data_IF_861102471786
#
_entry.id   IF_861102471786
#
_cell.length_a   1.000
_cell.length_b   1.000
_cell.length_c   1.000
_cell.angle_alpha   90.00
_cell.angle_beta   90.00
_cell.angle_gamma   90.00
#
_symmetry.space_group_name_H-M   'P 1'
#
loop_
_entity.id
_entity.type
_entity.pdbx_description
1 polymer ?
#
# COMPACT_ATOMS: atom_id res chain seq x y z
N UNK A 1 28.46 39.84 -0.67
CA UNK A 1 28.85 38.42 -1.36
C UNK A 1 28.46 37.37 -0.60
N UNK A 2 27.69 36.73 -0.89
CA UNK A 2 27.17 35.42 -1.80
C UNK A 2 27.86 34.80 -1.21
N UNK A 3 27.54 33.23 -1.46
CA UNK A 3 26.02 32.26 -1.79
C UNK A 3 26.31 30.88 -0.83
N UNK A 4 25.42 30.67 -0.24
CA UNK A 4 24.93 28.72 -0.37
C UNK A 4 25.13 28.10 -1.09
N UNK A 5 25.97 26.80 -0.49
CA UNK A 5 25.39 25.34 -1.31
C UNK A 5 26.81 24.46 -0.51
N UNK A 6 25.71 23.79 0.52
CA UNK A 6 25.09 22.71 0.37
C UNK A 6 26.07 21.02 -0.47
N UNK A 7 26.18 20.12 0.56
CA UNK A 7 26.19 18.83 0.11
C UNK A 7 26.10 17.96 1.61
N UNK A 8 25.16 17.95 1.71
CA UNK A 8 24.47 16.58 2.48
C UNK A 8 24.10 15.53 1.60
N UNK A 9 25.53 14.49 1.83
CA UNK A 9 24.92 13.12 1.26
C UNK A 9 23.63 12.52 1.78
N UNK A 10 22.86 13.10 1.42
CA UNK A 10 21.32 12.19 1.26
C UNK A 10 21.13 10.74 1.08
N UNK A 11 22.01 9.45 1.43
CA UNK A 11 21.48 8.23 0.84
C UNK A 11 20.03 8.22 0.30
N UNK A 12 19.99 8.29 -1.08
CA UNK A 12 19.24 8.01 -2.02
C UNK A 12 19.28 6.32 -2.14
N UNK A 13 18.56 5.90 -1.65
CA UNK A 13 18.25 3.90 -1.92
C UNK A 13 17.42 4.38 -2.60
N UNK A 14 17.68 4.45 -4.31
CA UNK A 14 17.01 4.36 -5.18
C UNK A 14 16.33 3.14 -4.89
N UNK A 15 14.90 2.71 -4.69
CA UNK A 15 14.16 1.82 -4.35
C UNK A 15 13.97 1.49 -5.38
N UNK A 16 13.94 0.33 -6.49
CA UNK A 16 13.18 -0.14 -7.60
C UNK A 16 12.21 -0.71 -7.06
N UNK A 17 11.00 -0.17 -7.15
CA UNK A 17 9.93 -1.32 -7.45
C UNK A 17 10.08 -2.37 -8.47
N UNK A 18 10.22 -3.60 -8.00
CA UNK A 18 10.26 -4.62 -9.31
C UNK A 18 8.60 -4.80 -9.72
N UNK A 19 8.06 -3.96 -10.52
CA UNK A 19 7.29 -4.30 -11.51
C UNK A 19 6.98 -5.32 -11.98
N UNK A 20 6.95 -6.64 -12.09
CA UNK A 20 6.70 -7.83 -12.76
C UNK A 20 5.27 -7.67 -13.57
N UNK A 21 5.53 -8.54 -14.71
CA UNK A 21 4.64 -8.24 -15.47
C UNK A 21 4.28 -9.61 -16.04
N UNK A 22 3.27 -10.54 -15.62
CA UNK A 22 2.89 -11.67 -15.54
C UNK A 22 1.17 -11.78 -16.71
N UNK A 23 1.84 -12.90 -17.78
CA UNK A 23 0.99 -12.99 -18.77
C UNK A 23 0.62 -14.18 -18.84
N UNK A 24 -1.06 -14.98 -19.26
CA UNK A 24 -1.50 -16.03 -19.16
C UNK A 24 -2.27 -16.31 -20.55
N UNK A 25 -2.05 -17.17 -20.95
CA UNK A 25 -3.44 -17.85 -22.44
C UNK A 25 -4.48 -17.89 -21.97
N UNK A 26 -5.05 -17.35 -22.81
CA UNK A 26 -6.73 -17.30 -22.44
C UNK A 26 -7.27 -18.49 -22.67
N UNK A 27 -6.82 -19.40 -23.30
CA UNK A 27 -6.85 -20.85 -23.78
C UNK A 27 -7.14 -21.65 -22.29
N UNK A 28 -5.58 -21.39 -22.17
CA UNK A 28 -5.25 -22.29 -20.61
C UNK A 28 -6.44 -21.63 -19.38
N UNK A 29 -6.06 -20.29 -19.39
CA UNK A 29 -7.39 -19.68 -18.40
C UNK A 29 -8.81 -20.39 -18.59
N UNK A 30 -9.14 -20.51 -19.91
CA UNK A 30 -10.86 -21.13 -20.09
C UNK A 30 -11.04 -22.49 -19.43
N UNK A 31 -9.75 -23.55 -19.56
CA UNK A 31 -9.75 -24.64 -19.57
C UNK A 31 -10.16 -25.05 -18.14
N UNK A 32 -8.91 -23.99 -17.00
CA UNK A 32 -8.97 -23.92 -15.66
C UNK A 32 -10.54 -23.55 -15.42
N UNK A 33 -10.47 -22.31 -16.02
CA UNK A 33 -12.08 -22.12 -15.60
C UNK A 33 -13.53 -22.56 -15.42
N UNK A 34 -13.38 -23.80 -16.69
CA UNK A 34 -14.45 -24.58 -17.04
C UNK A 34 -14.41 -25.74 -15.76
N UNK A 35 -13.67 -26.04 -15.10
CA UNK A 35 -13.40 -27.16 -13.87
C UNK A 35 -14.18 -26.24 -12.99
N UNK A 36 -14.39 -24.59 -12.84
CA UNK A 36 -14.64 -25.05 -11.13
C UNK A 36 -16.16 -24.41 -11.59
N UNK A 37 -16.85 -23.95 -10.28
CA UNK A 37 -18.25 -23.64 -10.10
C UNK A 37 -18.10 -22.30 -10.16
N UNK A 38 -19.54 -21.61 -10.34
CA UNK A 38 -18.95 -20.16 -10.47
C UNK A 38 -18.99 -19.30 -9.51
N UNK A 39 -19.24 -19.97 -8.08
CA UNK A 39 -19.27 -18.88 -7.08
C UNK A 39 -18.36 -19.12 -6.04
N UNK A 40 -16.96 -20.21 -6.89
CA UNK A 40 -15.65 -20.10 -6.21
C UNK A 40 -14.43 -20.04 -7.31
N UNK A 41 -15.12 -19.81 -9.12
CA UNK A 41 -14.28 -19.79 -9.87
C UNK A 41 -13.26 -18.78 -9.46
N UNK A 42 -13.64 -17.32 -9.19
CA UNK A 42 -12.68 -16.22 -9.21
C UNK A 42 -11.56 -16.62 -8.26
N UNK A 43 -11.56 -17.29 -6.91
CA UNK A 43 -10.55 -17.79 -5.97
C UNK A 43 -9.59 -19.03 -6.24
N UNK A 44 -10.24 -19.81 -6.82
CA UNK A 44 -9.75 -21.36 -7.42
C UNK A 44 -8.66 -20.77 -9.06
N UNK A 45 -9.14 -19.84 -9.19
CA UNK A 45 -8.37 -19.22 -10.70
C UNK A 45 -7.47 -18.27 -9.91
N UNK A 46 -7.16 -17.45 -8.91
CA UNK A 46 -6.42 -16.75 -8.51
C UNK A 46 -5.45 -17.64 -7.80
N UNK A 47 -5.59 -18.50 -6.93
CA UNK A 47 -5.08 -19.34 -6.40
C UNK A 47 -3.96 -20.31 -7.76
N UNK A 48 -4.48 -20.73 -8.74
CA UNK A 48 -4.12 -21.47 -9.42
C UNK A 48 -2.82 -20.37 -10.42
N UNK A 49 -2.93 -19.09 -10.94
CA UNK A 49 -2.13 -18.18 -11.13
C UNK A 49 -0.92 -17.74 -9.93
N UNK A 50 -1.65 -17.73 -8.41
CA UNK A 50 -0.58 -17.64 -7.17
C UNK A 50 0.52 -18.97 -7.71
N UNK A 51 0.17 -20.04 -7.71
CA UNK A 51 1.06 -21.50 -7.48
C UNK A 51 1.71 -21.37 -8.63
N UNK A 52 1.38 -20.56 -10.04
CA UNK A 52 1.76 -21.16 -11.32
C UNK A 52 3.14 -19.93 -11.21
N UNK A 53 2.60 -18.74 -10.76
CA UNK A 53 3.97 -17.93 -10.92
C UNK A 53 4.74 -17.41 -9.46
N UNK A 54 4.53 -18.54 -8.71
CA UNK A 54 4.96 -18.44 -7.70
C UNK A 54 5.03 -16.91 -6.51
N UNK A 55 3.97 -16.54 -6.31
CA UNK A 55 3.24 -15.59 -5.42
C UNK A 55 3.76 -15.72 -3.85
N UNK A 56 4.58 -15.38 -3.39
CA UNK A 56 5.28 -15.23 -2.46
C UNK A 56 5.01 -13.81 -1.45
N UNK A 57 5.05 -12.67 -1.74
CA UNK A 57 4.76 -11.54 -0.96
C UNK A 57 4.12 -10.25 -2.38
N UNK A 58 2.61 -10.84 -2.28
CA UNK A 58 2.14 -9.63 -3.13
C UNK A 58 1.64 -8.74 -2.39
N UNK A 59 1.22 -7.55 -2.58
CA UNK A 59 0.25 -6.20 -2.03
C UNK A 59 -0.95 -7.12 -2.00
N UNK A 60 -2.26 -6.62 -1.01
CA UNK A 60 -3.47 -6.62 -0.99
C UNK A 60 -3.69 -6.03 -2.26
N UNK A 61 -3.80 -4.43 -2.70
CA UNK A 61 -3.73 -3.89 -3.35
C UNK A 61 -3.66 -4.71 -4.74
N UNK A 62 -2.40 -5.60 -5.14
CA UNK A 62 -2.12 -6.07 -6.05
C UNK A 62 -3.43 -7.19 -6.43
N UNK A 63 -3.37 -8.42 -5.08
CA UNK A 63 -4.21 -9.16 -4.94
C UNK A 63 -5.99 -8.58 -5.44
N UNK A 64 -5.83 -7.89 -5.07
CA UNK A 64 -7.80 -7.08 -4.95
C UNK A 64 -7.29 -6.68 -6.71
N UNK A 65 -6.45 -6.01 -7.47
CA UNK A 65 -6.53 -5.87 -9.26
C UNK A 65 -6.14 -6.84 -9.52
N UNK A 66 -5.60 -8.17 -9.59
CA UNK A 66 -5.89 -9.68 -10.45
C UNK A 66 -7.11 -10.02 -10.36
N UNK A 67 -7.61 -10.28 -8.87
CA UNK A 67 -9.23 -10.47 -8.77
C UNK A 67 -10.10 -9.64 -9.65
N UNK A 68 -10.09 -8.58 -9.57
CA UNK A 68 -10.69 -7.81 -10.51
C UNK A 68 -10.81 -7.79 -12.43
N UNK A 69 -9.24 -7.86 -12.60
CA UNK A 69 -9.03 -8.58 -14.03
C UNK A 69 -9.74 -9.98 -13.96
N UNK A 70 -9.27 -10.88 -13.22
CA UNK A 70 -10.30 -12.34 -13.27
C UNK A 70 -11.42 -12.57 -13.42
N UNK A 71 -11.76 -11.50 -12.73
CA UNK A 71 -13.62 -11.30 -12.93
C UNK A 71 -14.16 -10.81 -13.65
N UNK A 72 -13.33 -9.66 -14.33
CA UNK A 72 -13.36 -8.60 -15.92
C UNK A 72 -13.75 -10.49 -16.95
N UNK A 73 -12.75 -10.81 -17.02
CA UNK A 73 -12.23 -11.82 -18.16
C UNK A 73 -13.34 -13.45 -18.23
N UNK A 74 -13.34 -13.63 -16.67
CA UNK A 74 -14.48 -14.40 -16.23
C UNK A 74 -15.79 -14.42 -17.08
N UNK A 75 -16.34 -12.79 -16.76
CA UNK A 75 -17.26 -12.45 -17.05
C UNK A 75 -17.66 -12.11 -18.70
N UNK A 76 -16.31 -11.93 -19.26
CA UNK A 76 -16.52 -11.85 -20.92
C UNK A 76 -16.67 -13.66 -21.43
N UNK A 77 -16.17 -14.38 -20.56
CA UNK A 77 -16.07 -15.97 -21.14
C UNK A 77 -17.61 -16.29 -20.57
N UNK A 78 -18.01 -16.45 -19.56
CA UNK A 78 -19.59 -16.95 -19.41
C UNK A 78 -20.76 -15.97 -20.20
N UNK A 79 -20.46 -14.87 -20.68
CA UNK A 79 -21.00 -14.38 -21.89
C UNK A 79 -21.07 -15.21 -23.31
N UNK A 80 -19.58 -15.14 -23.87
CA UNK A 80 -19.65 -16.01 -24.56
C UNK A 80 -19.51 -17.29 -24.95
N UNK A 81 -19.54 -18.24 -23.76
CA UNK A 81 -19.80 -19.77 -23.52
C UNK A 81 -21.29 -19.88 -23.77
N UNK A 82 -22.06 -18.95 -22.98
CA UNK A 82 -23.77 -19.20 -23.16
C UNK A 82 -24.02 -18.55 -24.95
N UNK A 83 -23.12 -17.81 -25.35
CA UNK A 83 -23.50 -17.38 -27.36
C UNK A 83 -23.13 -18.59 -27.67
N UNK A 84 -22.50 -19.20 -27.20
CA UNK A 84 -21.54 -20.71 -27.86
C UNK A 84 -22.64 -21.79 -28.02
N UNK A 85 -23.43 -21.62 -26.63
CA UNK A 85 -24.52 -23.15 -26.42
C UNK A 85 -23.83 -24.13 -25.30
N UNK A 86 -22.78 -23.41 -25.33
CA UNK A 86 -22.50 -23.87 -23.24
C UNK A 86 -21.46 -25.50 -24.09
N UNK A 87 -21.06 -25.71 -25.51
CA UNK A 87 -20.09 -26.32 -26.61
C UNK A 87 -18.98 -26.07 -26.22
N UNK A 88 -17.63 -26.72 -25.59
CA UNK A 88 -16.41 -26.32 -25.82
C UNK A 88 -16.02 -26.48 -27.43
N UNK A 89 -15.88 -27.06 -28.05
CA UNK A 89 -15.70 -27.21 -29.62
C UNK A 89 -16.27 -26.04 -30.28
N UNK A 90 -17.34 -25.89 -30.02
CA UNK A 90 -18.37 -24.59 -30.80
C UNK A 90 -17.66 -23.25 -30.07
N UNK A 91 -17.43 -22.87 -28.72
CA UNK A 91 -16.66 -22.12 -27.91
C UNK A 91 -15.14 -21.40 -28.70
N UNK A 92 -14.76 -22.50 -28.83
CA UNK A 92 -13.44 -22.54 -29.14
C UNK A 92 -13.32 -21.95 -30.76
N UNK A 93 -13.69 -22.88 -31.29
CA UNK A 93 -14.22 -22.33 -33.09
C UNK A 93 -14.92 -20.69 -33.16
N UNK A 94 -15.70 -20.34 -32.43
CA UNK A 94 -16.39 -19.48 -32.68
C UNK A 94 -15.98 -18.08 -32.20
N UNK A 95 -15.12 -18.35 -31.13
CA UNK A 95 -14.27 -17.26 -29.99
C UNK A 95 -12.57 -17.57 -30.38
N UNK A 96 -12.23 -18.44 -31.30
CA UNK A 96 -10.71 -18.83 -32.06
C UNK A 96 -10.26 -17.16 -31.58
N UNK A 97 -10.14 -16.20 -32.60
CA UNK A 97 -9.56 -15.08 -32.70
C UNK A 97 -9.68 -14.51 -31.32
N UNK A 98 -10.51 -14.34 -30.77
CA UNK A 98 -10.38 -13.88 -29.18
C UNK A 98 -9.94 -14.57 -28.36
N UNK A 99 -9.52 -16.16 -28.29
CA UNK A 99 -8.31 -17.05 -27.70
C UNK A 99 -6.83 -16.97 -27.75
N UNK A 100 -6.97 -16.52 -29.95
CA UNK A 100 -5.46 -16.72 -29.69
C UNK A 100 -4.99 -14.88 -30.01
N UNK A 101 -5.73 -14.02 -29.53
CA UNK A 101 -5.54 -12.28 -29.15
C UNK A 101 -4.65 -12.47 -27.91
N UNK A 102 -4.37 -11.27 -28.12
CA UNK A 102 -3.75 -10.42 -26.66
C UNK A 102 -3.73 -11.46 -25.35
N UNK A 103 -2.61 -11.71 -24.98
CA UNK A 103 -2.77 -12.62 -23.36
C UNK A 103 -3.49 -11.53 -22.77
N UNK A 104 -3.58 -12.26 -21.28
CA UNK A 104 -4.30 -11.45 -19.92
C UNK A 104 -3.14 -11.15 -19.00
N UNK A 105 -3.06 -10.10 -19.31
CA UNK A 105 -1.52 -9.52 -18.80
C UNK A 105 -1.89 -8.69 -17.37
N UNK A 106 -0.63 -9.50 -16.36
CA UNK A 106 -1.25 -8.26 -14.62
C UNK A 106 -0.13 -8.22 -14.15
N UNK A 107 0.28 -6.90 -13.64
CA UNK A 107 1.02 -6.03 -13.13
C UNK A 107 1.18 -6.82 -11.61
N UNK A 108 2.27 -7.47 -11.07
CA UNK A 108 2.59 -7.54 -9.81
C UNK A 108 3.37 -6.94 -9.33
N UNK A 109 3.02 -6.47 -7.98
CA UNK A 109 3.87 -5.58 -7.38
C UNK A 109 4.46 -6.33 -6.38
N UNK A 110 5.64 -6.71 -5.81
CA UNK A 110 6.13 -6.83 -4.72
C UNK A 110 6.36 -6.21 -3.29
N UNK A 111 6.11 -6.61 -2.50
CA UNK A 111 5.98 -6.31 -1.18
C UNK A 111 7.43 -6.14 -0.91
N UNK A 112 8.73 -5.27 -0.92
CA UNK A 112 9.63 -5.25 -0.12
C UNK A 112 9.06 -3.98 0.86
N UNK A 113 9.35 -4.00 2.44
CA UNK A 113 8.87 -3.00 3.53
C UNK A 113 9.17 -2.25 3.08
N UNK A 114 8.49 -1.51 2.80
CA UNK A 114 8.28 -0.07 2.62
C UNK A 114 8.13 0.81 3.95
N UNK A 115 9.01 1.30 4.34
CA UNK A 115 8.63 2.24 5.68
C UNK A 115 7.51 3.11 5.16
N UNK A 116 6.03 2.73 5.57
CA UNK A 116 5.12 4.15 4.74
C UNK A 116 5.80 5.62 5.26
N UNK A 117 6.49 5.95 3.74
CA UNK A 117 6.17 7.27 3.63
C UNK A 117 4.97 7.54 3.22
N UNK A 118 3.92 8.36 3.83
CA UNK A 118 2.66 9.01 3.10
C UNK A 118 3.00 10.09 2.33
N UNK A 119 3.40 9.63 1.16
CA UNK A 119 2.98 10.09 -0.27
C UNK A 119 2.05 9.89 -1.41
N UNK A 120 1.18 9.05 -0.96
CA UNK A 120 -0.34 9.05 -1.31
C UNK A 120 -1.44 10.22 -1.46
N UNK A 121 -0.45 11.05 -1.31
CA UNK A 121 -1.01 12.45 -1.01
C UNK A 121 -1.63 13.19 -2.27
N UNK A 122 -0.89 12.46 -4.04
CA UNK A 122 -0.99 13.03 -5.24
C UNK A 122 -2.39 12.90 -6.17
N UNK A 123 -3.28 12.10 -5.33
CA UNK A 123 -4.55 11.25 -6.46
C UNK A 123 -5.21 10.41 -5.76
N UNK A 124 -5.73 10.48 -4.46
CA UNK A 124 -6.62 10.08 -4.19
C UNK A 124 -7.74 10.79 -4.43
N UNK A 125 -9.10 11.13 -5.18
CA UNK A 125 -10.17 11.52 -4.99
C UNK A 125 -10.76 12.07 -3.94
N UNK A 126 -11.40 13.30 -3.30
CA UNK A 126 -11.69 13.34 -1.95
C UNK A 126 -11.10 14.49 -1.89
N UNK A 127 -11.55 15.30 -0.60
CA UNK A 127 -11.69 16.84 0.04
C UNK A 127 -10.30 16.51 0.56
N UNK A 128 -9.52 17.97 0.37
CA UNK A 128 -8.42 18.11 0.79
C UNK A 128 -8.16 17.97 2.27
N UNK A 129 -7.06 17.27 2.98
CA UNK A 129 -6.68 16.77 4.08
C UNK A 129 -6.61 18.47 4.71
N UNK A 130 -6.90 18.47 5.74
CA UNK A 130 -6.86 20.10 6.52
C UNK A 130 -5.08 19.84 7.03
N UNK A 131 -4.41 20.73 7.07
CA UNK A 131 -3.15 20.96 8.01
C UNK A 131 -2.95 20.29 9.67
N UNK A 132 -2.10 19.19 9.81
CA UNK A 132 -1.91 18.65 10.94
C UNK A 132 -1.84 19.86 11.95
N UNK A 133 -1.34 20.87 12.23
CA UNK A 133 -2.38 21.77 13.21
C UNK A 133 -3.12 22.44 13.86
N UNK A 134 -3.85 22.54 12.36
CA UNK A 134 -5.39 23.15 12.14
C UNK A 134 -6.23 22.04 12.32
N UNK A 135 -5.97 20.71 12.59
CA UNK A 135 -7.04 19.91 12.63
C UNK A 135 -7.49 19.43 14.50
N UNK A 136 -8.94 19.08 14.37
CA UNK A 136 -9.28 18.77 15.57
C UNK A 136 -8.68 17.84 16.47
N UNK A 137 -8.34 17.64 18.03
CA UNK A 137 -7.78 16.49 18.47
C UNK A 137 -8.02 15.51 17.91
N UNK A 138 -9.17 14.83 18.20
CA UNK A 138 -9.59 13.55 17.05
C UNK A 138 -8.34 13.14 16.13
N UNK A 139 -8.57 14.49 15.48
CA UNK A 139 -8.48 13.62 14.15
C UNK A 139 -6.33 13.81 14.08
N UNK A 140 -5.87 14.68 14.91
CA UNK A 140 -4.56 14.14 15.52
C UNK A 140 -4.27 12.90 15.60
N UNK A 141 -5.05 12.65 16.98
CA UNK A 141 -4.80 11.59 17.79
C UNK A 141 -5.11 10.19 16.31
N UNK A 142 -6.26 10.37 15.70
CA UNK A 142 -5.63 9.20 14.59
C UNK A 142 -4.75 8.72 13.80
N UNK A 143 -4.37 10.26 13.35
CA UNK A 143 -3.05 10.45 12.14
C UNK A 143 -2.05 9.97 13.28
N UNK A 144 -1.52 9.66 14.32
CA UNK A 144 -0.22 9.53 14.95
C UNK A 144 -0.63 8.33 15.50
N UNK A 145 -1.52 7.52 15.26
CA UNK A 145 -2.13 6.16 15.97
C UNK A 145 -0.85 4.96 15.29
N UNK A 146 -0.96 4.95 14.21
CA UNK A 146 0.21 4.01 13.51
C UNK A 146 1.26 4.13 14.47
N UNK A 147 2.31 5.68 14.54
CA UNK A 147 3.20 5.90 15.31
C UNK A 147 3.40 5.34 16.72
N UNK A 148 2.25 5.28 17.48
CA UNK A 148 1.76 5.25 18.93
C UNK A 148 2.24 3.74 18.88
N UNK A 149 1.28 3.13 18.04
CA UNK A 149 1.59 1.18 17.94
C UNK A 149 2.58 0.83 17.64
N UNK A 150 3.41 1.37 16.55
CA UNK A 150 4.45 0.82 16.02
C UNK A 150 5.85 0.92 17.09
N UNK A 151 5.72 2.04 18.00
CA UNK A 151 7.30 2.50 18.62
C UNK A 151 7.20 2.77 19.98
N UNK A 152 8.21 2.41 20.61
CA UNK A 152 8.03 2.52 21.83
C UNK A 152 8.04 3.75 22.18
N UNK A 153 7.81 4.51 23.72
CA UNK A 153 7.22 5.85 24.25
C UNK A 153 8.86 6.14 24.34
N UNK A 154 9.70 5.64 24.56
CA UNK A 154 11.00 6.17 24.61
C UNK A 154 12.07 6.65 23.21
N UNK A 155 11.74 5.67 22.13
CA UNK A 155 11.66 6.34 20.67
C UNK A 155 11.17 7.31 20.38
N UNK A 156 9.34 7.51 21.17
CA UNK A 156 8.98 8.68 20.62
C UNK A 156 9.24 9.98 21.21
N UNK A 157 10.01 9.64 22.47
CA UNK A 157 10.02 10.95 23.34
C UNK A 157 11.77 11.60 22.42
N UNK A 158 12.45 10.13 22.53
CA UNK A 158 13.69 10.25 21.87
C UNK A 158 14.07 11.58 20.10
N UNK A 159 12.99 11.00 19.37
CA UNK A 159 12.24 11.53 17.87
C UNK A 159 11.81 13.01 18.39
N UNK A 160 10.58 13.11 19.17
CA UNK A 160 10.38 14.69 19.69
C UNK A 160 11.37 15.25 20.20
N UNK A 161 12.63 15.21 20.93
CA UNK A 161 13.78 15.70 21.66
C UNK A 161 14.55 16.21 20.02
N UNK A 162 14.88 15.51 19.35
CA UNK A 162 15.67 15.32 18.17
C UNK A 162 14.85 16.41 17.18
N UNK A 163 13.68 16.12 16.40
CA UNK A 163 13.10 16.97 16.31
C UNK A 163 12.75 18.96 16.41
N UNK A 164 12.54 19.01 18.17
CA UNK A 164 13.06 20.20 18.69
C UNK A 164 14.40 20.69 18.53
N UNK A 165 15.57 19.78 18.91
CA UNK A 165 16.38 20.19 18.34
C UNK A 165 17.04 21.25 17.26
N UNK A 166 16.19 20.12 16.11
CA UNK A 166 16.50 20.41 14.62
C UNK A 166 15.91 22.11 14.45
N UNK A 167 14.99 22.23 15.08
CA UNK A 167 14.49 23.33 14.69
C UNK A 167 14.60 24.59 15.67
N UNK A 168 15.63 24.47 16.52
CA UNK A 168 16.47 25.20 16.69
C UNK A 168 15.59 25.62 18.47
N UNK A 169 14.26 24.92 18.76
CA UNK A 169 13.93 24.59 20.12
C UNK A 169 14.71 23.94 21.10
N UNK A 170 15.50 24.81 21.80
CA UNK A 170 16.64 24.07 22.57
C UNK A 170 15.78 23.84 23.96
N UNK A 171 15.36 24.44 24.58
CA UNK A 171 14.38 24.78 25.93
C UNK A 171 13.52 23.41 25.76
N UNK A 172 12.56 23.56 24.89
CA UNK A 172 11.70 22.62 24.34
C UNK A 172 12.55 20.95 24.64
N UNK A 173 13.52 20.73 23.72
CA UNK A 173 14.13 19.64 23.38
C UNK A 173 14.83 18.85 24.88
N UNK A 174 15.15 19.90 25.62
CA UNK A 174 16.30 19.93 27.13
C UNK A 174 14.34 19.02 28.01
N UNK A 175 13.52 19.73 28.13
CA UNK A 175 12.45 19.39 28.88
C UNK A 175 12.01 17.93 28.45
N UNK A 176 11.79 17.79 27.47
CA UNK A 176 11.56 16.75 26.51
C UNK A 176 12.07 15.17 27.25
N UNK A 177 13.82 15.40 27.55
CA UNK A 177 14.72 14.58 27.56
C UNK A 177 14.38 14.27 29.24
N UNK A 178 14.27 15.65 29.51
CA UNK A 178 14.14 15.41 31.27
C UNK A 178 13.07 14.69 31.68
N UNK A 179 12.02 14.68 31.04
CA UNK A 179 10.83 14.04 31.33
C UNK A 179 11.29 12.19 30.99
N UNK A 180 11.50 12.33 29.99
CA UNK A 180 11.98 10.89 29.67
C UNK A 180 13.01 10.30 30.14
N UNK A 181 13.73 10.74 30.78
CA UNK A 181 14.59 9.94 32.52
C UNK A 181 14.34 10.02 33.25
N UNK A 182 13.50 11.19 33.86
CA UNK A 182 12.89 11.01 34.83
C UNK A 182 11.67 11.40 34.78
N UNK A 183 10.45 10.75 34.83
CA UNK A 183 8.87 11.11 34.84
C UNK A 183 8.69 11.61 36.31
N UNK A 184 9.24 11.18 37.36
CA UNK A 184 8.73 12.06 38.61
C UNK A 184 9.05 13.44 39.04
N UNK A 185 9.72 14.00 37.70
CA UNK A 185 10.64 15.59 38.34
C UNK A 185 9.57 16.46 37.62
N UNK A 186 8.46 16.03 36.74
CA UNK A 186 7.41 16.34 36.19
C UNK A 186 6.32 17.74 37.03
N UNK A 187 6.53 17.66 38.48
CA UNK A 187 5.17 17.87 39.43
C UNK A 187 5.48 19.34 40.14
N UNK A 188 7.26 19.92 39.64
CA UNK A 188 7.43 20.85 40.66
C UNK A 188 7.48 22.50 39.47
N UNK A 189 7.13 22.18 37.96
CA UNK A 189 6.99 23.22 37.57
C UNK A 189 5.79 24.23 36.79
N UNK A 190 4.84 23.96 37.61
CA UNK A 190 3.02 23.91 36.54
C UNK A 190 2.96 24.75 37.98
N UNK A 191 3.75 25.07 39.02
CA UNK A 191 2.81 26.23 39.84
C UNK A 191 3.25 27.60 39.50
N UNK A 192 3.91 27.46 38.38
CA UNK A 192 4.25 29.04 37.98
C UNK A 192 3.03 30.12 37.32
N UNK A 193 2.18 30.18 36.68
CA UNK A 193 1.41 30.77 36.15
C UNK A 193 -0.11 30.74 36.29
N UNK A 194 -0.19 31.28 37.99
CA UNK A 194 -1.97 31.85 37.89
C UNK A 194 -1.73 33.48 37.80
N UNK A 195 -2.75 34.15 37.49
CA UNK A 195 -3.46 35.85 37.17
C UNK A 195 -2.42 36.15 35.86
#
# INVERSE_FOLDING_TARGET
>A
MVTVLNFVEVLVMDFTSEEKLYSINKIEFFEEWLKHEKDKRCDRLFEFISTKFNFSDITEECEREIKMKLASISSKIATRWVSSGKSKERFLNKNKLWLEGQEIEFCVRSTLPQPSTSTAELSRPGRPRKDFEDASFKTKKRRVEDLVQSRSVGELMTAAEVAARSTGQKNVARVIKDIGENPASAKSDVSGIET
#
